data_IF_111872017933
#
_entry.id   IF_111872017933
#
_cell.length_a   1.000
_cell.length_b   1.000
_cell.length_c   1.000
_cell.angle_alpha   90.00
_cell.angle_beta   90.00
_cell.angle_gamma   90.00
#
_symmetry.space_group_name_H-M   'P 1'
#
loop_
_entity.id
_entity.type
_entity.pdbx_description
1 polymer ?
#
# COMPACT_ATOMS: atom_id res chain seq x y z
N UNK A 1 32.39 -9.29 -69.57
CA UNK A 1 31.31 -7.93 -68.87
C UNK A 1 30.59 -8.85 -68.26
N UNK A 2 30.92 -9.15 -66.77
CA UNK A 2 29.72 -9.49 -65.72
C UNK A 2 29.42 -8.61 -65.12
N UNK A 3 27.57 -8.44 -65.07
CA UNK A 3 27.17 -7.72 -64.50
C UNK A 3 26.65 -7.85 -63.20
N UNK A 4 27.69 -7.20 -61.79
CA UNK A 4 27.12 -7.37 -60.70
C UNK A 4 25.88 -6.97 -60.13
N UNK A 5 24.60 -7.66 -60.04
CA UNK A 5 23.36 -7.83 -59.39
C UNK A 5 23.23 -6.74 -57.68
N UNK A 6 23.70 -5.82 -57.73
CA UNK A 6 23.47 -5.74 -56.52
C UNK A 6 21.45 -5.11 -56.04
N UNK A 7 21.48 -5.81 -54.99
CA UNK A 7 20.09 -6.43 -54.36
C UNK A 7 20.06 -5.73 -52.80
N UNK A 8 19.49 -4.36 -53.54
CA UNK A 8 19.27 -3.84 -51.83
C UNK A 8 18.12 -4.01 -50.66
N UNK A 9 18.82 -4.56 -49.64
CA UNK A 9 17.49 -5.41 -48.95
C UNK A 9 16.98 -4.03 -47.94
N UNK A 10 15.49 -3.62 -48.18
CA UNK A 10 14.88 -2.59 -47.37
C UNK A 10 14.29 -3.11 -46.04
N UNK A 11 14.63 -2.54 -45.30
CA UNK A 11 14.48 -3.01 -43.73
C UNK A 11 13.59 -2.34 -43.66
N UNK A 12 12.15 -3.21 -43.40
CA UNK A 12 10.86 -2.61 -42.80
C UNK A 12 11.18 -2.79 -41.45
N UNK A 13 11.21 -1.18 -40.69
CA UNK A 13 10.84 -1.07 -39.19
C UNK A 13 9.53 -1.25 -38.98
N UNK A 14 9.23 -2.61 -38.63
CA UNK A 14 7.91 -2.27 -37.59
C UNK A 14 7.87 -2.03 -36.17
N UNK A 15 7.31 -0.01 -36.47
CA UNK A 15 6.78 0.39 -35.08
C UNK A 15 5.89 -0.38 -34.77
N UNK A 16 6.09 -0.93 -33.59
CA UNK A 16 4.44 -1.55 -32.84
C UNK A 16 4.17 -0.40 -31.66
N UNK A 17 3.03 -0.10 -31.92
CA UNK A 17 2.75 1.22 -30.70
C UNK A 17 2.60 0.64 -29.51
N UNK A 18 3.27 1.52 -28.46
CA UNK A 18 3.57 0.60 -26.65
C UNK A 18 2.05 0.82 -26.63
N UNK A 19 1.14 0.52 -26.44
CA UNK A 19 -0.37 0.97 -25.60
C UNK A 19 -0.14 0.71 -24.31
N UNK A 20 0.14 2.44 -23.54
CA UNK A 20 -0.22 2.57 -22.32
C UNK A 20 -0.95 2.02 -21.71
N UNK A 21 -0.18 0.77 -20.71
CA UNK A 21 -1.07 0.04 -20.15
C UNK A 21 -2.04 1.00 -19.09
N UNK A 22 -3.49 0.85 -18.77
CA UNK A 22 -4.09 1.86 -17.48
C UNK A 22 -3.40 1.27 -16.37
N UNK A 23 -2.98 2.61 -15.12
CA UNK A 23 -2.34 2.17 -14.27
C UNK A 23 -3.43 1.05 -13.22
N UNK A 24 -3.12 0.05 -12.68
CA UNK A 24 -3.63 -0.45 -11.82
C UNK A 24 -4.01 0.06 -10.43
N UNK A 25 -5.17 -0.36 -10.43
CA UNK A 25 -5.89 0.31 -9.31
C UNK A 25 -6.58 -0.94 -8.02
N UNK A 26 -6.77 -0.33 -6.93
CA UNK A 26 -7.16 -1.14 -6.07
C UNK A 26 -8.28 0.00 -4.61
N UNK A 27 -8.89 -0.75 -4.26
CA UNK A 27 -9.67 -0.21 -3.12
C UNK A 27 -10.03 -0.51 -1.85
N UNK A 28 -10.21 0.21 -0.98
CA UNK A 28 -10.34 -0.37 0.31
C UNK A 28 -11.37 0.72 1.38
N UNK A 29 -12.36 0.01 2.19
CA UNK A 29 -12.66 0.56 2.59
C UNK A 29 -12.69 0.36 4.33
N UNK A 30 -12.75 1.22 4.78
CA UNK A 30 -12.42 1.32 5.87
C UNK A 30 -13.86 1.19 6.99
N UNK A 31 -13.55 -0.12 8.17
CA UNK A 31 -14.37 -0.45 9.47
C UNK A 31 -13.50 -0.05 10.40
N UNK A 32 -14.12 0.50 11.35
CA UNK A 32 -13.81 0.51 12.87
C UNK A 32 -14.18 -0.59 13.64
N UNK A 33 -13.97 -0.48 15.21
CA UNK A 33 -14.32 -1.56 15.67
C UNK A 33 -15.30 -2.28 16.33
N UNK A 34 -16.92 -1.57 15.42
CA UNK A 34 -18.08 -1.57 15.86
C UNK A 34 -18.66 -2.50 13.71
N UNK A 35 -17.55 -2.67 13.36
CA UNK A 35 -17.65 -3.20 11.84
C UNK A 35 -18.75 -1.79 10.57
N UNK A 36 -18.50 -0.93 11.61
CA UNK A 36 -19.06 0.62 10.45
C UNK A 36 -18.16 0.67 9.89
N UNK A 37 -18.95 0.94 8.86
CA UNK A 37 -18.25 1.84 7.27
C UNK A 37 -17.89 2.98 7.71
N UNK A 38 -16.46 3.71 7.80
CA UNK A 38 -16.04 4.91 8.82
C UNK A 38 -15.35 5.80 7.53
N UNK A 39 -14.47 5.29 6.30
CA UNK A 39 -13.83 5.61 4.96
C UNK A 39 -13.37 4.38 3.99
N UNK A 40 -12.83 5.38 3.22
CA UNK A 40 -12.34 4.58 2.06
C UNK A 40 -10.81 5.03 1.52
N UNK A 41 -10.25 4.31 0.84
CA UNK A 41 -9.36 4.37 0.20
C UNK A 41 -9.20 4.05 -0.95
N UNK A 42 -8.66 4.76 -2.15
CA UNK A 42 -7.55 4.49 -3.38
C UNK A 42 -6.67 4.41 -3.26
N UNK A 43 -5.72 3.58 -4.04
CA UNK A 43 -4.74 2.76 -4.40
C UNK A 43 -4.34 2.64 -6.06
N UNK A 44 -3.36 3.26 -5.98
CA UNK A 44 -3.20 3.79 -7.89
C UNK A 44 -1.78 3.27 -7.98
N UNK A 45 -1.47 2.32 -8.82
CA UNK A 45 -0.02 2.28 -9.19
C UNK A 45 0.85 3.01 -10.00
N UNK A 46 1.68 3.58 -9.52
CA UNK A 46 2.34 4.44 -10.18
C UNK A 46 4.06 4.03 -10.16
N UNK A 47 4.86 4.96 -11.27
CA UNK A 47 6.27 4.59 -11.51
C UNK A 47 7.07 4.19 -10.76
N UNK A 48 6.76 5.03 -8.95
CA UNK A 48 7.73 5.06 -8.04
C UNK A 48 6.60 4.04 -6.64
N UNK A 49 5.75 3.24 -6.80
CA UNK A 49 5.07 2.77 -5.94
C UNK A 49 3.85 3.11 -6.31
N UNK A 50 2.79 2.45 -4.79
CA UNK A 50 1.57 2.99 -4.58
C UNK A 50 1.04 4.13 -4.04
N UNK A 51 0.26 4.81 -4.63
CA UNK A 51 -0.10 6.13 -4.32
C UNK A 51 -1.76 5.98 -3.67
N UNK A 52 -1.57 5.91 -2.43
CA UNK A 52 -2.52 6.00 -1.64
C UNK A 52 -3.41 7.50 -1.04
N UNK A 53 -4.87 7.45 -1.82
CA UNK A 53 -5.76 8.69 -1.16
C UNK A 53 -6.59 7.75 -0.41
N UNK A 54 -6.63 8.50 0.69
CA UNK A 54 -7.70 7.88 1.87
C UNK A 54 -8.58 9.07 2.54
N UNK A 55 -9.66 9.19 2.83
CA UNK A 55 -10.87 9.65 3.55
C UNK A 55 -11.20 8.43 4.57
N UNK A 56 -11.15 9.05 5.66
CA UNK A 56 -11.73 8.40 7.22
C UNK A 56 -12.32 9.28 8.13
N UNK A 57 -13.52 9.32 8.79
CA UNK A 57 -14.41 9.98 9.68
C UNK A 57 -14.47 8.91 10.71
N UNK A 58 -14.07 10.13 11.68
CA UNK A 58 -14.84 9.08 13.44
C UNK A 58 -13.79 8.87 14.21
N UNK A 59 -12.46 9.14 13.68
CA UNK A 59 -10.88 8.77 14.27
C UNK A 59 -11.08 9.81 15.48
N UNK A 60 -10.25 9.75 16.86
CA UNK A 60 -9.65 10.60 17.41
C UNK A 60 -8.61 11.43 16.28
N UNK A 61 -8.71 12.81 16.85
CA UNK A 61 -7.77 13.72 16.51
C UNK A 61 -6.44 12.94 17.34
N UNK A 62 -5.31 13.72 16.51
CA UNK A 62 -4.19 13.62 16.73
C UNK A 62 -3.44 12.78 15.60
N UNK A 63 -2.30 12.27 16.29
CA UNK A 63 -0.76 11.51 15.55
C UNK A 63 -1.40 10.05 15.42
N UNK A 64 -1.66 9.04 14.19
CA UNK A 64 -1.81 7.65 14.33
C UNK A 64 -0.56 7.15 13.54
N UNK A 65 -0.55 6.00 13.86
CA UNK A 65 0.37 5.24 12.71
C UNK A 65 -0.74 4.41 11.73
N UNK A 66 -0.42 4.79 10.47
CA UNK A 66 -0.94 3.52 9.24
C UNK A 66 0.12 2.59 8.85
N UNK A 67 -0.45 1.86 8.79
CA UNK A 67 0.07 0.62 8.28
C UNK A 67 -0.29 -0.40 7.41
N UNK A 68 0.49 -0.62 6.25
CA UNK A 68 0.11 -2.08 5.42
C UNK A 68 0.59 -3.11 6.16
N UNK A 69 -0.68 -4.14 6.42
CA UNK A 69 -0.71 -5.68 7.37
C UNK A 69 -1.07 -6.72 5.96
N UNK A 70 -0.33 -8.27 6.66
CA UNK A 70 0.01 -8.95 5.55
C UNK A 70 -0.77 -9.79 5.29
N UNK A 71 -2.35 -8.86 5.83
CA UNK A 71 -3.48 -10.19 5.71
C UNK A 71 -4.92 -9.32 5.39
N UNK A 72 -5.51 -9.81 3.77
CA UNK A 72 -6.51 -9.08 3.71
C UNK A 72 -7.70 -9.41 4.70
N UNK A 73 -7.48 -9.36 6.15
CA UNK A 73 -8.98 -9.79 6.74
C UNK A 73 -8.88 -8.51 7.93
N UNK A 74 -9.48 -8.25 8.11
CA UNK A 74 -10.36 -6.89 9.41
C UNK A 74 -11.11 -7.33 9.73
N UNK A 75 -11.14 -8.25 10.96
CA UNK A 75 -12.37 -9.07 12.15
C UNK A 75 -12.61 -8.05 13.17
N UNK A 76 -13.35 -7.61 13.52
CA UNK A 76 -13.65 -6.54 14.68
C UNK A 76 -13.43 -7.31 15.84
N UNK A 77 -14.22 -8.63 15.55
CA UNK A 77 -14.07 -9.29 16.82
C UNK A 77 -13.15 -9.69 17.57
N UNK A 78 -11.82 -9.71 16.69
CA UNK A 78 -10.49 -9.98 17.29
C UNK A 78 -9.56 -8.37 17.55
N UNK A 79 -10.18 -7.17 17.50
CA UNK A 79 -9.88 -6.26 17.52
C UNK A 79 -8.50 -6.16 16.33
N UNK A 80 -9.18 -6.63 14.81
CA UNK A 80 -7.91 -6.63 13.85
C UNK A 80 -7.06 -7.31 13.99
N UNK A 81 -7.01 -8.12 14.70
CA UNK A 81 -5.70 -9.43 15.11
C UNK A 81 -5.62 -10.19 13.72
N UNK A 82 -6.87 -10.31 13.36
CA UNK A 82 -7.08 -10.95 12.01
C UNK A 82 -6.07 -10.79 10.73
N UNK A 83 -5.89 -9.59 10.88
CA UNK A 83 -4.65 -8.58 9.92
C UNK A 83 -3.12 -8.97 9.85
N UNK A 84 -2.71 -9.57 11.06
CA UNK A 84 -1.68 -9.32 11.22
C UNK A 84 -1.00 -8.79 11.38
N UNK A 85 0.77 -9.41 11.06
CA UNK A 85 1.63 -8.09 11.55
C UNK A 85 1.69 -7.17 10.32
N UNK A 86 2.76 -6.00 10.26
CA UNK A 86 3.10 -5.51 9.33
C UNK A 86 3.36 -6.16 7.81
N UNK A 87 2.56 -5.69 6.87
CA UNK A 87 3.65 -6.04 5.31
C UNK A 87 4.91 -5.88 4.77
N UNK A 88 5.76 -7.21 4.92
CA UNK A 88 7.27 -6.83 5.25
C UNK A 88 7.63 -7.56 4.02
N UNK A 89 8.89 -7.89 3.82
CA UNK A 89 9.67 -8.21 3.08
C UNK A 89 11.01 -9.37 3.86
N UNK A 90 11.38 -10.87 3.13
CA UNK A 90 12.24 -11.18 4.14
C UNK A 90 13.44 -10.43 4.35
N UNK A 91 13.56 -10.35 5.87
CA UNK A 91 14.90 -9.53 6.55
C UNK A 91 14.46 -8.38 7.18
N UNK A 92 13.44 -7.92 7.14
CA UNK A 92 12.89 -6.35 7.12
C UNK A 92 12.47 -5.97 8.54
N UNK A 93 12.56 -4.98 9.21
CA UNK A 93 12.52 -4.48 10.17
C UNK A 93 11.78 -3.71 10.70
N UNK A 94 10.82 -3.48 11.86
CA UNK A 94 10.00 -1.84 12.37
C UNK A 94 10.55 -1.11 11.92
N UNK A 95 10.34 0.14 11.10
CA UNK A 95 10.57 1.33 11.72
C UNK A 95 11.72 2.35 10.87
N UNK A 96 11.28 3.79 10.49
CA UNK A 96 12.49 4.25 9.86
C UNK A 96 13.56 4.55 10.18
N UNK A 97 13.94 4.61 11.44
CA UNK A 97 14.54 5.02 12.26
C UNK A 97 15.60 3.69 12.64
N UNK A 98 15.22 2.28 12.31
CA UNK A 98 15.90 1.28 12.67
C UNK A 98 16.68 1.18 11.88
N UNK A 99 18.07 -0.08 12.16
CA UNK A 99 19.11 -0.03 11.53
C UNK A 99 18.45 -1.66 10.29
N UNK A 100 19.04 -1.57 8.91
CA UNK A 100 18.63 -2.66 8.31
C UNK A 100 17.30 -2.04 7.45
N UNK A 101 16.55 -0.99 7.70
CA UNK A 101 15.28 -0.89 6.84
C UNK A 101 13.87 -0.96 7.73
N UNK A 102 13.21 -0.46 6.98
CA UNK A 102 11.65 -0.04 7.52
C UNK A 102 10.54 -1.43 6.78
N UNK A 103 9.76 -2.10 7.08
CA UNK A 103 8.72 -3.08 6.40
C UNK A 103 8.63 -2.09 5.73
N UNK A 104 8.37 -3.21 4.09
CA UNK A 104 7.35 -2.82 2.81
C UNK A 104 6.02 -1.82 3.60
N UNK A 105 5.54 -2.29 4.06
CA UNK A 105 3.97 -1.73 4.68
C UNK A 105 4.14 -0.50 5.79
N UNK A 106 5.29 -0.16 6.64
CA UNK A 106 5.78 0.94 7.13
C UNK A 106 5.35 2.41 6.62
N UNK A 107 4.46 3.06 6.90
CA UNK A 107 4.35 4.49 6.14
C UNK A 107 4.35 5.55 7.37
N UNK A 108 4.61 6.66 6.93
CA UNK A 108 4.51 7.83 7.95
C UNK A 108 3.37 8.09 9.23
N UNK A 109 3.27 8.40 10.44
CA UNK A 109 2.28 8.72 10.99
C UNK A 109 1.37 9.82 10.01
N UNK A 110 0.25 9.68 10.32
CA UNK A 110 -1.40 10.12 9.60
C UNK A 110 -1.57 11.34 10.63
N UNK A 111 -2.33 12.55 10.59
CA UNK A 111 -2.78 13.38 11.26
C UNK A 111 -3.95 13.90 11.08
N UNK A 112 -4.84 13.37 12.22
CA UNK A 112 -6.54 13.57 12.18
C UNK A 112 -6.78 14.86 13.05
N UNK A 113 -7.25 15.66 12.12
CA UNK A 113 -7.97 16.86 12.67
C UNK A 113 -8.66 16.86 13.71
N UNK A 114 -9.01 18.17 14.58
CA UNK A 114 -10.20 17.97 15.36
C UNK A 114 -11.66 17.44 15.24
N UNK A 115 -12.22 17.50 13.58
CA UNK A 115 -13.42 16.96 13.41
C UNK A 115 -13.05 15.67 13.23
N UNK A 116 -12.47 14.80 13.47
CA UNK A 116 -12.26 13.23 13.34
C UNK A 116 -11.84 12.78 12.21
N UNK A 117 -11.49 14.08 10.93
CA UNK A 117 -11.27 13.59 9.46
C UNK A 117 -10.00 13.46 9.46
N UNK A 118 -9.23 12.24 8.57
CA UNK A 118 -8.22 12.09 8.00
C UNK A 118 -8.46 12.24 6.68
N UNK A 119 -7.43 13.04 5.85
CA UNK A 119 -7.63 13.04 4.37
C UNK A 119 -6.23 12.93 3.88
N UNK A 120 -5.81 11.97 3.24
CA UNK A 120 -4.73 12.02 3.32
C UNK A 120 -3.96 11.45 1.62
N UNK A 121 -2.81 11.75 1.01
CA UNK A 121 -2.08 11.66 0.13
C UNK A 121 -0.87 10.72 0.46
N UNK A 122 -0.54 9.30 0.16
CA UNK A 122 0.80 9.30 0.70
C UNK A 122 0.95 8.17 -0.42
N UNK A 123 2.34 8.03 -0.98
CA UNK A 123 3.12 7.36 -1.57
C UNK A 123 4.01 6.45 -0.82
N UNK A 124 3.71 4.86 -1.08
CA UNK A 124 4.73 4.09 -0.51
C UNK A 124 5.13 3.32 -1.62
N UNK A 125 6.84 3.81 -1.73
CA UNK A 125 7.32 3.20 -2.95
C UNK A 125 7.94 1.66 -3.05
N UNK A 126 7.69 1.00 -1.72
CA UNK A 126 7.89 -0.13 -1.38
C UNK A 126 7.13 -1.45 -1.44
N UNK A 127 6.07 -0.88 -2.00
CA UNK A 127 4.90 -2.17 -2.24
C UNK A 127 4.59 -1.43 -3.90
N UNK A 128 3.57 -2.57 -4.38
CA UNK A 128 3.10 -2.67 -5.88
C UNK A 128 1.78 -3.55 -5.86
N UNK A 129 0.50 -2.67 -6.56
CA UNK A 129 -0.15 -3.73 -7.10
C UNK A 129 0.03 -4.71 -8.51
N UNK A 130 1.34 -4.94 -8.68
CA UNK A 130 1.64 -5.36 -9.90
C UNK A 130 1.69 -7.03 -9.26
N UNK A 131 2.07 -7.91 -10.27
CA UNK A 131 3.11 -9.33 -9.73
C UNK A 131 4.22 -9.56 -9.43
N UNK A 132 4.49 -9.31 -8.25
CA UNK A 132 5.58 -9.54 -7.97
C UNK A 132 6.25 -9.66 -6.78
N UNK A 133 7.50 -9.39 -6.26
CA UNK A 133 7.96 -9.11 -4.71
C UNK A 133 7.19 -7.09 -4.30
N UNK A 134 6.61 -7.60 -3.14
CA UNK A 134 6.08 -6.51 -2.42
C UNK A 134 4.59 -6.24 -3.16
N UNK A 135 3.72 -7.31 -3.94
CA UNK A 135 2.72 -7.29 -4.46
C UNK A 135 1.58 -7.04 -3.32
N UNK A 136 0.29 -6.73 -3.33
CA UNK A 136 0.09 -6.48 -2.19
C UNK A 136 -1.71 -7.26 -2.25
N UNK A 137 -1.23 -8.28 -3.68
CA UNK A 137 -2.14 -8.98 -3.98
C UNK A 137 -1.68 -10.53 -3.55
N UNK A 138 -0.72 -10.56 -2.58
CA UNK A 138 -0.50 -11.94 -2.78
C UNK A 138 -1.56 -12.79 -1.92
N UNK A 139 -1.46 -14.51 -1.53
CA UNK A 139 -2.49 -15.55 -1.02
C UNK A 139 -3.10 -14.84 -0.17
N UNK A 140 -2.32 -14.83 0.38
CA UNK A 140 -3.60 -14.02 1.66
C UNK A 140 -3.81 -12.63 1.86
N UNK A 141 -3.56 -11.59 0.95
CA UNK A 141 -4.07 -10.25 0.59
C UNK A 141 -3.02 -9.64 1.38
N UNK A 142 -3.85 -8.31 1.62
CA UNK A 142 -3.74 -7.40 2.73
C UNK A 142 -4.50 -6.08 3.07
N UNK A 143 -4.14 -5.67 3.88
CA UNK A 143 -5.17 -4.41 4.37
C UNK A 143 -4.19 -3.12 5.71
N UNK A 144 -4.92 -2.46 5.21
CA UNK A 144 -4.26 -0.95 5.63
C UNK A 144 -5.25 -0.68 7.03
N UNK A 145 -4.02 -0.74 8.00
CA UNK A 145 -4.54 -0.69 9.21
C UNK A 145 -4.07 0.96 9.69
N UNK A 146 -5.11 1.84 10.61
CA UNK A 146 -5.31 2.81 11.67
C UNK A 146 -4.99 2.45 12.98
N UNK A 147 -3.61 3.24 13.78
CA UNK A 147 -3.54 2.61 15.09
C UNK A 147 -4.48 3.85 15.81
N UNK A 148 -4.26 3.38 17.34
CA UNK A 148 -4.77 4.65 18.61
C UNK A 148 -3.72 5.81 18.75
N UNK A 149 -2.49 5.26 18.43
CA UNK A 149 -1.20 5.94 18.64
C UNK A 149 -0.30 6.10 17.24
N UNK A 150 0.51 7.27 17.65
CA UNK A 150 1.64 7.77 16.64
C UNK A 150 2.74 6.04 16.92
N UNK A 151 3.07 5.85 15.80
CA UNK A 151 4.47 4.90 15.34
C UNK A 151 5.75 6.04 16.00
N UNK A 152 6.43 5.09 17.05
CA UNK A 152 7.88 5.99 17.11
C UNK A 152 8.77 5.46 15.91
N UNK A 153 8.81 4.79 14.98
CA UNK A 153 9.91 4.23 13.96
C UNK A 153 10.79 3.93 14.31
N UNK A 154 10.83 3.14 15.39
CA UNK A 154 12.36 2.10 15.73
C UNK A 154 11.88 1.26 17.33
N UNK A 155 10.33 1.05 17.70
CA UNK A 155 10.36 -0.20 18.50
C UNK A 155 9.67 -1.32 17.67
N UNK A 156 10.42 -2.30 17.87
CA UNK A 156 9.79 -3.54 17.58
C UNK A 156 8.70 -4.30 18.29
N UNK A 157 7.96 -4.63 17.66
CA UNK A 157 7.96 -4.94 16.44
C UNK A 157 6.46 -3.95 15.08
N UNK A 158 6.44 -3.19 15.92
CA UNK A 158 5.32 -2.20 15.32
C UNK A 158 4.93 -0.53 15.87
N UNK A 159 6.26 -0.22 16.11
CA UNK A 159 6.38 1.42 16.50
C UNK A 159 5.68 1.41 18.14
N UNK A 160 5.72 1.13 18.77
CA UNK A 160 4.54 1.20 20.39
C UNK A 160 3.03 1.68 19.88
N UNK A 161 2.65 1.61 18.18
CA UNK A 161 1.16 2.01 18.01
C UNK A 161 0.11 2.40 18.70
N UNK A 162 0.15 1.22 19.58
CA UNK A 162 -1.45 0.73 20.26
C UNK A 162 -1.79 0.09 19.54
N UNK A 163 -3.42 0.18 20.32
CA UNK A 163 -4.59 -0.81 19.36
C UNK A 163 -4.90 -0.31 18.18
N UNK A 164 -5.51 -1.45 17.44
CA UNK A 164 -5.85 -1.41 16.31
C UNK A 164 -7.18 -0.61 16.02
N UNK A 165 -7.48 0.41 15.00
CA UNK A 165 -8.90 1.00 15.80
C UNK A 165 -9.49 1.28 14.15
N UNK A 166 -8.85 1.14 13.43
CA UNK A 166 -9.56 1.11 11.79
C UNK A 166 -8.91 0.16 11.32
N UNK A 167 -9.37 -0.18 10.27
CA UNK A 167 -8.85 -1.63 9.14
C UNK A 167 -9.58 -1.60 7.68
N UNK A 168 -8.49 -1.68 6.95
CA UNK A 168 -9.43 -2.08 5.47
C UNK A 168 -8.63 -3.05 4.40
N UNK A 169 -9.54 -4.15 3.94
CA UNK A 169 -8.91 -5.18 3.01
C UNK A 169 -9.05 -4.35 1.82
N UNK A 170 -7.48 -4.51 1.61
CA UNK A 170 -7.24 -3.75 -0.11
C UNK A 170 -7.94 -5.20 -1.23
N UNK A 171 -8.14 -4.45 -2.14
CA UNK A 171 -9.33 -5.35 -3.32
C UNK A 171 -8.63 -4.44 -4.46
N UNK A 172 -8.16 -5.97 -5.53
CA UNK A 172 -8.38 -5.17 -7.00
C UNK A 172 -9.80 -4.45 -7.75
N UNK A 173 -9.59 -3.74 -8.36
CA UNK A 173 -10.66 -2.90 -8.98
C UNK A 173 -10.57 -3.80 -10.60
#
# INVERSE_FOLDING_TARGET
MKGLLFITAMTVIVITPLLAQNPQKATAVFINAQGQQIGNANLLQTSQGVLIEAEVKGLPPGEHAFHIHQKGACDPATKFESAGGHFALPGEKHGFLAEGGSHAGDMPNQFVGQDGALRIHVLDPNVTLEVGEGSLFGADGTSIVIHDKADDYSSQPAGNAGDRIACAVIKQQ
#
